data_IF_295081296967
#
_entry.id   IF_295081296967
#
_cell.length_a   1.000
_cell.length_b   1.000
_cell.length_c   1.000
_cell.angle_alpha   90.00
_cell.angle_beta   90.00
_cell.angle_gamma   90.00
#
_symmetry.space_group_name_H-M   'P 1'
#
loop_
_entity.id
_entity.type
_entity.pdbx_description
1 polymer ?
#
# COMPACT_ATOMS: atom_id res chain seq x y z
N UNK A 1 -10.34 -0.05 -9.06
CA UNK A 1 -10.41 0.33 -7.60
C UNK A 1 -9.54 1.01 -7.23
N UNK A 2 -10.05 2.05 -6.34
CA UNK A 2 -8.70 2.88 -5.99
C UNK A 2 -8.64 2.10 -4.60
N UNK A 3 -7.75 1.71 -4.18
CA UNK A 3 -7.48 0.83 -3.01
C UNK A 3 -7.53 1.47 -1.81
N UNK A 4 -7.55 3.00 -1.67
CA UNK A 4 -7.41 3.67 -1.03
C UNK A 4 -9.07 3.81 -0.60
N UNK A 5 -10.07 3.68 -1.52
CA UNK A 5 -11.56 4.02 -1.06
C UNK A 5 -11.81 2.76 -0.34
N UNK A 6 -11.52 1.38 -0.20
CA UNK A 6 -11.80 0.10 0.15
C UNK A 6 -11.52 -0.25 1.39
N UNK A 7 -10.83 0.59 2.39
CA UNK A 7 -9.97 0.82 3.43
C UNK A 7 -11.15 0.57 4.77
N UNK A 8 -10.91 0.30 5.87
CA UNK A 8 -11.03 0.86 7.09
C UNK A 8 -10.13 2.62 7.67
N UNK A 9 -10.76 2.81 8.42
CA UNK A 9 -10.63 4.11 9.05
C UNK A 9 -8.61 4.10 8.86
N UNK A 10 -7.87 3.06 9.68
CA UNK A 10 -6.35 3.12 9.60
C UNK A 10 -5.77 3.21 8.14
N UNK A 11 -6.28 2.44 7.44
CA UNK A 11 -6.03 1.83 6.19
C UNK A 11 -5.69 3.35 5.31
N UNK A 12 -6.91 4.33 5.66
CA UNK A 12 -7.04 5.60 5.05
C UNK A 12 -5.81 6.72 5.21
N UNK A 13 -5.94 6.66 6.71
CA UNK A 13 -5.00 7.55 7.21
C UNK A 13 -3.76 7.35 7.12
N UNK A 14 -2.97 5.87 6.87
CA UNK A 14 -1.91 5.50 6.79
C UNK A 14 -1.39 5.83 4.82
N UNK A 15 -2.51 5.66 4.41
CA UNK A 15 -2.15 5.81 3.10
C UNK A 15 -1.99 6.96 2.31
N UNK A 16 -3.03 8.00 3.16
CA UNK A 16 -3.20 9.31 2.97
C UNK A 16 -1.58 9.93 3.33
N UNK A 17 -1.02 9.50 4.54
CA UNK A 17 0.17 10.05 5.02
C UNK A 17 1.60 9.67 3.82
N UNK A 18 1.72 8.23 3.66
CA UNK A 18 2.61 8.04 2.76
C UNK A 18 2.28 8.46 1.38
N UNK A 19 1.22 8.46 0.66
CA UNK A 19 0.70 9.43 -0.55
C UNK A 19 1.32 10.89 -0.56
N UNK A 20 0.83 11.89 0.64
CA UNK A 20 1.34 12.51 0.84
C UNK A 20 3.00 13.18 0.97
N UNK A 21 3.85 11.68 1.41
CA UNK A 21 5.12 12.23 1.50
C UNK A 21 5.55 11.69 0.29
N UNK A 22 5.68 10.42 -0.48
CA UNK A 22 6.04 9.61 -1.46
C UNK A 22 5.32 10.45 -3.24
N UNK A 23 4.48 11.29 -2.98
CA UNK A 23 3.88 12.17 -4.17
C UNK A 23 2.64 10.49 -5.11
N UNK A 24 2.97 9.78 -4.34
CA UNK A 24 1.96 8.58 -5.26
C UNK A 24 0.69 8.99 -5.31
N UNK A 25 0.01 8.72 -6.32
CA UNK A 25 -1.44 8.60 -6.18
C UNK A 25 -1.94 7.64 -6.44
N UNK A 26 -3.27 7.24 -5.91
CA UNK A 26 -4.48 6.38 -6.69
C UNK A 26 -5.15 7.41 -7.32
N UNK A 27 -4.54 6.66 -8.56
CA UNK A 27 -5.07 6.99 -9.89
C UNK A 27 -6.29 6.16 -10.08
N UNK A 28 -7.41 7.21 -11.43
CA UNK A 28 -8.59 6.29 -11.70
C UNK A 28 -9.47 6.60 -11.15
N UNK A 29 -9.86 7.21 -10.03
CA UNK A 29 -11.37 7.64 -9.58
C UNK A 29 -11.04 8.87 -8.96
N UNK A 30 -12.72 9.43 -9.13
CA UNK A 30 -12.51 11.02 -8.27
C UNK A 30 -12.79 10.48 -6.91
N UNK A 31 -12.27 11.21 -5.87
CA UNK A 31 -12.02 11.12 -4.58
C UNK A 31 -13.43 11.83 -4.17
N UNK A 32 -14.18 10.88 -3.35
CA UNK A 32 -15.17 10.65 -2.24
C UNK A 32 -15.01 12.13 -1.52
N UNK A 33 -16.12 12.82 -0.82
CA UNK A 33 -16.39 14.18 -0.20
C UNK A 33 -15.33 13.16 1.34
N UNK A 34 -15.40 12.09 1.40
CA UNK A 34 -15.16 11.42 3.30
C UNK A 34 -13.58 11.72 2.60
N UNK A 35 -13.15 11.14 2.01
CA UNK A 35 -11.38 11.42 1.41
C UNK A 35 -10.90 12.58 1.34
N UNK A 36 -11.51 13.34 0.67
CA UNK A 36 -11.37 15.24 0.85
C UNK A 36 -11.19 15.40 1.69
N UNK A 37 -12.07 14.82 2.97
CA UNK A 37 -12.07 15.99 4.08
C UNK A 37 -10.66 15.33 4.57
N UNK A 38 -11.01 14.05 4.54
CA UNK A 38 -9.35 13.46 5.47
C UNK A 38 -8.04 14.01 5.00
N UNK A 39 -8.08 13.93 3.69
CA UNK A 39 -6.82 14.42 3.22
C UNK A 39 -6.55 16.11 4.02
N UNK A 40 -7.48 16.97 3.92
CA UNK A 40 -7.80 18.10 4.67
C UNK A 40 -7.44 17.89 5.78
N UNK A 41 -7.73 17.28 6.64
CA UNK A 41 -7.20 16.94 8.01
C UNK A 41 -6.12 16.48 8.46
N UNK A 42 -5.28 15.81 7.32
CA UNK A 42 -3.82 15.29 7.44
C UNK A 42 -3.31 16.54 7.19
N UNK A 43 -3.77 17.18 5.78
CA UNK A 43 -3.09 18.24 5.61
C UNK A 43 -3.21 19.71 6.74
N UNK A 44 -3.98 19.78 7.30
CA UNK A 44 -4.10 20.76 8.47
C UNK A 44 -3.00 20.26 10.05
N UNK A 45 -2.94 18.99 10.04
CA UNK A 45 -2.07 18.47 11.04
C UNK A 45 -2.75 17.78 12.23
N UNK A 46 -4.42 18.04 11.90
CA UNK A 46 -5.40 17.60 12.68
C UNK A 46 -5.16 15.78 13.04
N UNK A 47 -4.94 15.01 12.18
CA UNK A 47 -4.59 13.78 12.09
C UNK A 47 -2.82 13.40 12.93
N UNK A 48 -2.63 12.41 13.91
CA UNK A 48 -1.44 12.52 14.06
C UNK A 48 -0.91 11.10 12.80
N UNK A 49 0.14 10.97 12.72
CA UNK A 49 1.17 10.02 11.49
C UNK A 49 1.21 8.75 12.19
N UNK A 50 0.28 7.64 12.29
CA UNK A 50 0.20 6.39 12.64
C UNK A 50 1.34 5.76 12.42
N UNK A 51 2.31 5.89 10.55
CA UNK A 51 3.02 5.12 9.81
C UNK A 51 4.62 5.34 10.33
N UNK A 52 4.65 6.00 11.26
CA UNK A 52 5.95 5.89 12.17
C UNK A 52 7.07 6.53 10.66
N UNK A 53 6.50 7.44 10.04
CA UNK A 53 7.46 7.82 8.99
C UNK A 53 7.25 6.87 7.99
N UNK A 54 6.85 6.06 7.87
CA UNK A 54 6.64 5.28 5.96
C UNK A 54 6.07 6.13 5.06
N UNK A 55 7.08 5.73 4.14
CA UNK A 55 7.50 6.78 2.79
C UNK A 55 6.82 5.47 1.68
N UNK A 56 7.14 4.16 2.09
CA UNK A 56 6.76 2.57 0.91
C UNK A 56 5.60 2.16 1.47
N UNK A 57 4.41 1.86 0.37
CA UNK A 57 3.98 0.90 0.62
C UNK A 57 3.21 -0.12 -0.74
N UNK A 58 2.61 -1.40 -0.55
CA UNK A 58 2.11 -2.09 -1.27
C UNK A 58 0.83 -2.66 -0.72
N UNK A 59 0.03 -3.42 -1.55
CA UNK A 59 -0.93 -4.38 -1.52
C UNK A 59 -0.65 -5.71 -1.57
N UNK A 60 -0.39 -6.43 -0.71
CA UNK A 60 -0.07 -8.23 -0.52
C UNK A 60 -1.68 -8.61 -1.74
N UNK A 61 -2.54 -7.95 -1.42
CA UNK A 61 -4.05 -8.53 -2.15
C UNK A 61 -3.71 -8.15 -3.61
N UNK A 62 -3.25 -6.93 -3.93
CA UNK A 62 -2.98 -6.79 -5.28
C UNK A 62 -2.01 -7.28 -5.68
N UNK A 63 -0.32 -7.58 -5.16
CA UNK A 63 0.06 -8.42 -5.40
C UNK A 63 0.27 -9.94 -6.39
N UNK A 64 0.42 -10.39 -7.33
CA UNK A 64 0.25 -11.48 -7.93
C UNK A 64 0.44 -12.92 -6.63
N UNK A 65 -0.04 -13.74 -6.91
CA UNK A 65 -0.18 -14.96 -6.46
C UNK A 65 0.92 -16.21 -7.06
N UNK A 66 1.26 -16.85 -6.07
CA UNK A 66 2.41 -17.77 -6.32
C UNK A 66 1.86 -18.47 -7.81
N UNK A 67 0.23 -19.06 -8.27
CA UNK A 67 0.12 -19.31 -9.37
C UNK A 67 -0.51 -18.53 -10.59
N UNK A 68 0.20 -17.24 -10.07
CA UNK A 68 -0.02 -16.01 -10.86
C UNK A 68 1.36 -15.88 -11.51
N UNK A 69 2.65 -16.35 -11.47
CA UNK A 69 3.98 -16.26 -11.65
C UNK A 69 4.30 -15.08 -13.08
N UNK A 70 3.37 -15.29 -14.08
CA UNK A 70 3.03 -14.88 -15.51
C UNK A 70 2.96 -13.56 -15.05
N UNK A 71 2.42 -12.83 -14.36
CA UNK A 71 2.00 -11.07 -13.82
C UNK A 71 3.54 -10.66 -13.46
N UNK A 72 4.57 -11.18 -12.77
CA UNK A 72 5.79 -10.84 -12.45
C UNK A 72 6.84 -10.26 -13.79
N UNK A 73 7.57 -9.53 -13.93
CA UNK A 73 8.76 -9.14 -14.26
C UNK A 73 8.64 -7.89 -15.73
N UNK A 74 9.82 -7.40 -15.73
CA UNK A 74 10.04 -5.35 -15.70
C UNK A 74 10.09 -4.62 -17.48
N UNK A 75 9.89 -3.86 -17.77
CA UNK A 75 9.59 -2.61 -16.40
C UNK A 75 8.73 -1.48 -17.31
N UNK A 76 7.89 -0.93 -15.74
CA UNK A 76 6.88 0.22 -15.81
C UNK A 76 6.30 -0.05 -17.00
N UNK A 77 5.21 -0.35 -17.49
CA UNK A 77 4.51 -0.09 -18.41
C UNK A 77 3.59 -0.72 -19.08
N UNK A 78 3.29 -1.73 -18.97
CA UNK A 78 2.62 -3.43 -19.30
C UNK A 78 1.51 -4.03 -18.58
N UNK A 79 1.31 -3.31 -17.41
CA UNK A 79 0.25 -4.41 -16.21
C UNK A 79 0.99 -5.66 -15.70
N UNK A 80 2.59 -6.01 -15.70
CA UNK A 80 2.92 -6.77 -14.95
C UNK A 80 3.77 -5.91 -13.58
N UNK A 81 4.16 -6.76 -12.65
CA UNK A 81 4.63 -6.23 -10.93
C UNK A 81 5.73 -6.57 -10.89
N UNK A 82 6.75 -5.88 -9.67
CA UNK A 82 8.53 -6.12 -9.30
C UNK A 82 7.39 -7.36 -8.11
N UNK A 83 7.83 -8.71 -8.72
CA UNK A 83 7.74 -10.02 -7.81
C UNK A 83 9.50 -10.08 -7.20
N UNK A 84 10.18 -9.57 -7.44
CA UNK A 84 11.20 -9.92 -7.18
C UNK A 84 11.71 -9.91 -5.85
N UNK A 85 11.24 -9.69 -4.55
CA UNK A 85 11.09 -9.75 -3.29
C UNK A 85 10.85 -11.25 -2.53
N UNK A 86 10.19 -12.01 -3.80
CA UNK A 86 10.27 -13.08 -3.36
C UNK A 86 8.76 -13.17 -2.86
N UNK A 87 8.21 -14.73 -2.33
CA UNK A 87 6.41 -15.31 -1.67
C UNK A 87 6.65 -14.91 -0.33
N UNK A 88 5.51 -14.14 0.10
CA UNK A 88 5.31 -14.10 1.49
C UNK A 88 3.78 -15.03 1.66
N UNK A 89 3.34 -14.82 2.65
CA UNK A 89 2.06 -15.24 3.47
C UNK A 89 1.33 -14.39 4.15
N UNK A 90 0.67 -12.92 3.16
CA UNK A 90 -0.07 -11.91 3.72
C UNK A 90 -1.52 -12.07 3.54
N UNK A 91 -2.09 -12.92 2.86
CA UNK A 91 -3.49 -13.04 2.48
C UNK A 91 -3.55 -14.52 2.57
N UNK A 92 -3.86 -15.12 3.82
CA UNK A 92 -4.36 -16.65 4.20
C UNK A 92 -3.71 -17.50 3.56
N UNK A 93 -4.01 -18.67 2.87
CA UNK A 93 -3.35 -19.88 2.43
C UNK A 93 -2.68 -19.54 1.22
N UNK A 94 -2.88 -18.71 0.41
CA UNK A 94 -1.73 -18.77 -0.68
C UNK A 94 -1.22 -17.38 -0.51
N UNK A 95 0.59 -17.97 -1.10
CA UNK A 95 1.52 -17.34 -1.18
C UNK A 95 1.37 -16.10 -2.15
N UNK A 96 1.39 -14.71 -1.99
CA UNK A 96 1.99 -13.70 -2.75
C UNK A 96 3.05 -13.27 -3.16
N UNK A 97 3.45 -12.99 -4.24
CA UNK A 97 5.13 -12.28 -4.25
C UNK A 97 5.06 -10.84 -3.59
N UNK A 98 6.26 -9.84 -3.60
CA UNK A 98 6.23 -8.77 -2.67
C UNK A 98 7.47 -8.16 -3.49
N UNK A 99 7.13 -6.99 -3.88
CA UNK A 99 8.31 -6.50 -4.57
C UNK A 99 9.40 -6.08 -3.91
N UNK A 100 10.48 -6.15 -4.58
CA UNK A 100 11.62 -5.92 -4.16
C UNK A 100 12.44 -5.20 -3.27
N UNK A 101 12.40 -3.81 -3.28
CA UNK A 101 12.16 -3.10 -2.31
C UNK A 101 12.29 -3.36 -0.77
N UNK A 102 11.22 -3.89 -0.78
CA UNK A 102 10.24 -4.39 0.68
C UNK A 102 11.02 -5.62 1.20
N UNK A 103 12.11 -5.90 0.92
CA UNK A 103 12.98 -6.88 1.72
C UNK A 103 14.35 -6.39 2.02
N UNK A 104 14.52 -4.87 1.43
CA UNK A 104 15.72 -3.67 2.05
C UNK A 104 15.25 -3.12 2.83
N UNK A 105 13.88 -2.55 3.10
CA UNK A 105 13.00 -1.85 3.95
C UNK A 105 12.56 -2.40 5.16
N UNK A 106 12.86 -1.58 6.02
CA UNK A 106 12.01 -1.82 7.48
C UNK A 106 11.02 -1.79 7.07
N UNK A 107 9.82 -3.16 7.61
CA UNK A 107 8.06 -3.14 7.83
C UNK A 107 7.62 -2.33 9.19
N UNK A 108 6.77 -1.32 8.77
CA UNK A 108 6.19 -0.55 9.98
C UNK A 108 4.55 -1.32 10.01
N UNK A 109 4.48 -1.59 11.54
CA UNK A 109 3.21 -2.21 12.06
C UNK A 109 2.40 -1.27 12.18
N UNK A 110 1.20 -1.26 11.99
CA UNK A 110 0.43 -0.23 12.28
C UNK A 110 -1.14 -0.72 12.88
N UNK A 111 -1.37 -0.12 14.36
CA UNK A 111 -2.61 -0.97 14.71
C UNK A 111 -3.75 -0.77 13.51
N UNK A 112 -4.62 -2.06 13.41
CA UNK A 112 -5.97 -1.78 12.80
C UNK A 112 -5.49 -1.89 11.59
N UNK A 113 -4.42 -1.29 10.83
CA UNK A 113 -4.28 -2.07 9.71
C UNK A 113 -4.36 -3.87 9.32
N UNK A 114 -4.81 -3.70 7.79
CA UNK A 114 -4.41 -5.64 7.74
C UNK A 114 -3.34 -5.70 6.83
N UNK A 115 -2.66 -6.42 7.53
CA UNK A 115 -1.35 -7.04 6.52
C UNK A 115 -1.57 -7.49 5.44
N UNK A 116 -2.78 -8.10 4.90
CA UNK A 116 -3.60 -8.77 3.84
C UNK A 116 -3.92 -7.27 2.19
N UNK A 117 -3.86 -6.17 3.28
CA UNK A 117 -4.51 -5.12 2.59
C UNK A 117 -3.45 -4.24 2.27
N UNK A 118 -2.66 -3.82 3.25
CA UNK A 118 -1.65 -2.67 3.18
C UNK A 118 -0.48 -3.31 3.97
N UNK A 119 0.68 -2.80 3.73
CA UNK A 119 2.25 -3.31 4.15
C UNK A 119 2.59 -1.78 3.84
N UNK A 120 3.08 -1.47 5.10
CA UNK A 120 3.66 -0.19 4.88
C UNK A 120 5.64 -0.29 5.75
N UNK A 121 6.30 0.79 4.69
CA UNK A 121 8.26 0.69 5.13
C UNK A 121 8.88 2.13 5.01
N UNK A 122 9.63 1.85 5.76
CA UNK A 122 10.29 2.79 5.51
C UNK A 122 11.57 2.64 5.74
N UNK A 123 12.82 3.36 4.99
CA UNK A 123 14.30 3.32 4.83
C UNK A 123 14.93 3.67 6.31
#
# INVERSE_FOLDING_TARGET
MSEASIGNRAEQIAIGFACQRNRNHATNQSPTSSITQLAKDILAGEIDDPTDGANHWYSPRSMPKESQSSLCSPPVGTGRMDCSGGLENACGSTKNYKPKWATAERQVTIPDVRDCYFKFFKL
#
